data_IF_447878964808
#
_entry.id   IF_447878964808
#
_cell.length_a   1.000
_cell.length_b   1.000
_cell.length_c   1.000
_cell.angle_alpha   90.00
_cell.angle_beta   90.00
_cell.angle_gamma   90.00
#
_symmetry.space_group_name_H-M   'P 1'
#
loop_
_entity.id
_entity.type
_entity.pdbx_description
1 polymer ?
#
# COMPACT_ATOMS: atom_id res chain seq x y z
N UNK A 1 7.14 -13.49 -5.71
CA UNK A 1 6.56 -12.48 -4.89
C UNK A 1 5.10 -13.63 -4.96
N UNK A 2 4.54 -13.58 -3.76
CA UNK A 2 3.13 -14.33 -3.51
C UNK A 2 2.28 -13.37 -4.10
N UNK A 3 1.25 -14.40 -5.17
CA UNK A 3 -0.18 -13.52 -5.11
C UNK A 3 -1.20 -13.39 -4.41
N UNK A 4 -1.73 -12.48 -3.76
CA UNK A 4 -2.85 -12.60 -2.89
C UNK A 4 -4.06 -12.96 -3.72
N UNK A 5 -4.90 -14.11 -2.69
CA UNK A 5 -5.96 -14.69 -3.35
C UNK A 5 -7.27 -13.32 -2.88
N UNK A 6 -7.85 -13.16 -3.75
CA UNK A 6 -9.29 -12.26 -4.06
C UNK A 6 -9.94 -13.05 -2.11
N UNK A 7 -9.97 -11.60 -1.81
CA UNK A 7 -11.10 -12.19 -0.68
C UNK A 7 -10.01 -12.00 0.75
N UNK A 8 -8.75 -12.10 0.69
CA UNK A 8 -8.00 -11.58 1.71
C UNK A 8 -7.84 -10.39 2.17
N UNK A 9 -8.00 -10.38 3.59
CA UNK A 9 -8.18 -9.15 4.19
C UNK A 9 -6.74 -8.63 4.79
N UNK A 10 -6.51 -7.64 5.55
CA UNK A 10 -5.27 -6.88 5.52
C UNK A 10 -5.07 -7.92 6.79
N UNK A 11 -6.23 -8.06 7.95
CA UNK A 11 -5.51 -9.12 9.23
C UNK A 11 -4.70 -10.22 8.65
N UNK A 12 -5.51 -11.31 7.50
CA UNK A 12 -5.21 -12.22 6.97
C UNK A 12 -3.40 -12.46 6.40
N UNK A 13 -3.27 -10.95 5.59
CA UNK A 13 -2.17 -10.73 5.13
C UNK A 13 -0.52 -10.59 6.27
N UNK A 14 -1.63 -9.84 7.17
CA UNK A 14 -0.38 -9.57 8.47
C UNK A 14 -0.41 -11.15 9.13
N UNK A 15 -1.38 -12.03 9.29
CA UNK A 15 -1.13 -12.93 10.20
C UNK A 15 -0.11 -14.08 9.62
N UNK A 16 -0.46 -14.19 8.05
CA UNK A 16 0.02 -14.88 6.94
C UNK A 16 1.81 -14.81 7.38
N UNK A 17 1.99 -13.27 7.47
CA UNK A 17 3.47 -12.72 7.20
C UNK A 17 4.03 -13.07 8.58
N UNK A 18 3.38 -12.76 9.57
CA UNK A 18 3.74 -13.13 11.00
C UNK A 18 4.48 -14.72 10.93
N UNK A 19 3.37 -15.68 10.71
CA UNK A 19 3.42 -16.77 10.65
C UNK A 19 4.57 -17.70 10.00
N UNK A 20 4.79 -16.86 8.45
CA UNK A 20 6.18 -17.22 7.79
C UNK A 20 7.69 -16.97 8.69
N UNK A 21 7.43 -15.82 8.98
CA UNK A 21 8.51 -15.25 10.19
C UNK A 21 8.61 -15.88 11.53
N UNK A 22 7.45 -16.21 11.91
CA UNK A 22 7.97 -17.13 13.34
C UNK A 22 7.70 -16.43 14.54
N UNK A 23 6.71 -14.93 13.64
CA UNK A 23 7.06 -13.51 14.77
C UNK A 23 5.36 -13.86 15.73
N UNK A 24 5.49 -13.87 17.17
CA UNK A 24 3.74 -13.81 17.45
C UNK A 24 3.20 -12.56 17.44
N UNK A 25 2.25 -12.19 17.95
CA UNK A 25 1.28 -11.13 17.43
C UNK A 25 2.15 -9.97 18.62
N UNK A 26 2.48 -10.55 19.78
CA UNK A 26 3.28 -9.77 21.16
C UNK A 26 4.57 -9.22 20.61
N UNK A 27 5.54 -9.93 19.98
CA UNK A 27 6.20 -9.72 18.92
C UNK A 27 6.57 -8.87 18.46
N UNK A 28 5.40 -8.92 17.34
CA UNK A 28 5.04 -7.62 16.38
C UNK A 28 4.57 -6.52 17.02
N UNK A 29 3.55 -6.56 17.90
CA UNK A 29 3.50 -5.39 18.39
C UNK A 29 4.51 -4.68 19.09
N UNK A 30 5.66 -4.69 19.61
CA UNK A 30 6.57 -4.58 20.10
C UNK A 30 7.17 -4.03 19.12
N UNK A 31 7.55 -4.82 17.95
CA UNK A 31 8.82 -4.18 16.72
C UNK A 31 8.14 -2.96 16.36
N UNK A 32 6.73 -2.78 16.14
CA UNK A 32 6.17 -1.72 15.71
C UNK A 32 5.98 -0.68 16.25
N UNK A 33 6.00 -1.19 18.44
CA UNK A 33 5.99 0.19 18.79
C UNK A 33 4.37 0.23 19.37
N UNK A 34 3.85 -0.84 19.52
CA UNK A 34 2.08 -0.38 19.51
C UNK A 34 1.68 -1.45 20.48
N UNK A 35 0.72 -1.61 21.08
CA UNK A 35 -0.02 -2.71 21.99
C UNK A 35 -0.06 -3.84 21.88
N UNK A 36 -0.17 -5.35 22.11
CA UNK A 36 -0.87 -6.31 21.59
C UNK A 36 -2.18 -5.85 21.30
N UNK A 37 -2.85 -5.68 22.46
CA UNK A 37 -4.40 -5.22 21.94
C UNK A 37 -4.48 -4.80 21.17
N UNK A 38 -4.06 -3.14 20.64
CA UNK A 38 -4.30 -2.07 19.73
C UNK A 38 -4.03 -3.30 17.72
N UNK A 39 -2.87 -4.09 17.84
CA UNK A 39 -2.50 -4.70 16.73
C UNK A 39 -3.35 -5.75 16.47
N UNK A 40 -3.62 -6.39 17.60
CA UNK A 40 -4.81 -7.21 17.22
C UNK A 40 -6.09 -6.74 16.81
N UNK A 41 -6.46 -5.56 17.23
CA UNK A 41 -7.66 -5.03 16.35
C UNK A 41 -7.87 -4.51 15.20
N UNK A 42 -6.56 -4.48 14.86
CA UNK A 42 -6.00 -4.04 13.46
C UNK A 42 -6.32 -5.42 12.58
N UNK A 43 -5.70 -6.10 12.80
CA UNK A 43 -5.83 -7.83 12.22
C UNK A 43 -6.89 -8.19 12.41
N UNK A 44 -8.04 -8.07 13.30
CA UNK A 44 -9.36 -8.20 13.15
C UNK A 44 -9.86 -7.39 12.19
N UNK A 45 -9.69 -6.09 12.15
CA UNK A 45 -10.58 -5.20 10.73
C UNK A 45 -11.08 -4.18 11.99
N UNK A 46 -11.26 -3.93 13.23
CA UNK A 46 -12.03 -3.34 14.68
C UNK A 46 -11.12 -2.07 14.30
N UNK A 47 -9.72 -1.86 13.77
CA UNK A 47 -9.52 -0.33 13.74
C UNK A 47 -8.18 -0.15 12.36
N UNK A 48 -8.27 0.83 11.93
CA UNK A 48 -8.14 1.16 10.47
C UNK A 48 -6.59 1.21 11.48
N UNK A 49 -5.14 1.19 10.21
CA UNK A 49 -3.89 1.31 10.91
C UNK A 49 -3.64 2.69 9.99
N UNK A 50 -2.41 3.54 10.47
CA UNK A 50 -1.92 4.45 9.83
C UNK A 50 -1.26 3.85 8.47
N UNK A 51 -0.83 4.55 7.96
CA UNK A 51 -0.06 4.73 6.53
C UNK A 51 1.44 4.00 7.33
N UNK A 52 1.75 5.00 8.14
CA UNK A 52 3.17 4.71 8.98
C UNK A 52 3.25 3.12 9.68
N UNK A 53 2.00 3.13 10.18
CA UNK A 53 2.36 1.51 10.98
C UNK A 53 1.94 0.74 9.67
N UNK A 54 1.29 0.81 8.82
CA UNK A 54 1.55 -0.17 7.44
C UNK A 54 3.09 -0.53 7.29
N UNK A 55 3.85 0.84 6.84
CA UNK A 55 4.86 0.50 6.28
C UNK A 55 5.82 -0.13 7.58
N UNK A 56 5.60 0.19 8.36
CA UNK A 56 6.57 -0.62 9.89
C UNK A 56 6.47 -1.97 9.76
N UNK A 57 4.82 -2.38 9.52
CA UNK A 57 4.58 -4.15 9.12
C UNK A 57 5.06 -4.41 8.23
N UNK A 58 5.46 -3.65 6.76
CA UNK A 58 5.79 -4.29 5.65
C UNK A 58 7.29 -4.66 5.79
N UNK A 59 7.76 -4.00 6.39
CA UNK A 59 9.05 -3.63 6.84
C UNK A 59 9.40 -5.21 7.64
N UNK A 60 8.96 -5.07 8.56
CA UNK A 60 9.10 -5.96 9.54
C UNK A 60 8.70 -7.51 8.86
N UNK A 61 7.73 -7.72 8.28
CA UNK A 61 7.71 -8.80 7.92
C UNK A 61 7.53 -9.30 6.33
N UNK A 62 8.39 -8.03 5.44
CA UNK A 62 8.79 -8.38 4.86
C UNK A 62 7.92 -8.34 3.66
N UNK A 63 6.75 -7.72 3.79
CA UNK A 63 5.65 -7.78 2.86
C UNK A 63 5.71 -6.64 1.70
N UNK A 64 4.92 -6.89 0.47
CA UNK A 64 4.70 -5.65 -0.15
C UNK A 64 4.02 -4.17 0.55
N UNK A 65 4.46 -3.11 0.37
CA UNK A 65 3.33 -2.30 1.41
C UNK A 65 2.48 -1.68 0.36
N UNK A 66 2.62 -1.49 -0.91
CA UNK A 66 1.61 -1.39 -1.89
C UNK A 66 0.28 -2.31 -1.51
N UNK A 67 0.65 -3.95 -1.38
CA UNK A 67 -0.40 -4.91 -1.11
C UNK A 67 -1.41 -4.09 0.04
N UNK A 68 -0.03 -3.74 1.21
CA UNK A 68 -0.78 -3.62 2.19
C UNK A 68 -1.80 -2.36 2.10
N UNK A 69 -1.74 -1.69 1.31
CA UNK A 69 -2.12 -0.23 1.70
C UNK A 69 -3.63 -0.36 0.95
N UNK A 70 -3.43 -1.17 -0.48
CA UNK A 70 -4.91 -1.59 -0.91
C UNK A 70 -5.58 -2.56 -0.10
N UNK A 71 -5.42 -3.68 0.66
CA UNK A 71 -5.89 -4.21 1.53
C UNK A 71 -6.73 -3.35 2.69
N UNK A 72 -6.01 -2.37 3.13
CA UNK A 72 -6.51 -1.62 3.86
C UNK A 72 -7.18 -0.50 3.21
N UNK A 73 -7.36 0.05 1.73
CA UNK A 73 -8.37 0.74 1.18
C UNK A 73 -7.58 2.26 1.16
N UNK A 74 -6.26 2.25 1.19
CA UNK A 74 -5.90 3.15 1.48
C UNK A 74 -4.57 3.15 0.34
N UNK A 75 -4.88 5.26 0.08
CA UNK A 75 -3.90 5.14 -1.06
C UNK A 75 -2.55 5.66 -0.19
N UNK A 76 -1.21 5.73 -0.69
CA UNK A 76 0.20 6.44 -0.40
C UNK A 76 0.03 7.94 -0.44
N UNK A 77 0.27 8.24 0.65
CA UNK A 77 0.04 9.91 0.62
C UNK A 77 0.52 10.94 -0.61
N UNK A 78 2.01 10.25 -1.06
CA UNK A 78 2.49 10.72 -2.89
C UNK A 78 1.84 10.46 -3.45
N UNK A 79 1.25 9.56 -3.53
CA UNK A 79 -0.22 8.93 -4.93
C UNK A 79 -1.02 10.12 -4.31
N UNK A 80 -2.10 10.12 -3.29
CA UNK A 80 -2.45 11.09 -3.42
C UNK A 80 -2.42 12.37 -3.65
N UNK A 81 -1.34 12.72 -3.49
CA UNK A 81 -0.79 14.35 -3.79
C UNK A 81 -0.93 13.90 -5.37
N UNK A 82 -0.07 13.19 -5.65
CA UNK A 82 -0.15 13.49 -7.17
C UNK A 82 -1.85 13.26 -7.91
N UNK A 83 -2.21 12.57 -7.01
CA UNK A 83 -3.71 12.81 -8.33
C UNK A 83 -4.53 14.14 -7.74
N UNK A 84 -4.11 14.46 -6.74
CA UNK A 84 -4.38 15.67 -6.41
C UNK A 84 -4.23 17.02 -7.24
N UNK A 85 -2.87 17.34 -7.19
CA UNK A 85 -2.20 18.17 -8.29
C UNK A 85 -2.05 18.05 -9.14
N UNK A 86 -3.03 16.63 -10.20
CA UNK A 86 -2.36 16.67 -11.51
C UNK A 86 -3.84 15.84 -12.02
N UNK A 87 -4.79 16.45 -12.82
CA UNK A 87 -6.00 15.94 -13.10
C UNK A 87 -5.73 15.07 -14.03
N UNK A 88 -5.16 15.10 -15.33
CA UNK A 88 -5.09 13.73 -16.17
C UNK A 88 -4.42 12.49 -15.44
N UNK A 89 -3.99 12.99 -14.11
CA UNK A 89 -3.69 11.33 -13.50
C UNK A 89 -5.10 10.56 -13.36
N UNK A 90 -5.96 11.27 -12.64
CA UNK A 90 -7.20 10.97 -12.86
C UNK A 90 -8.29 10.49 -13.33
N UNK A 91 -8.49 11.50 -14.28
CA UNK A 91 -8.58 10.76 -16.16
C UNK A 91 -7.74 9.51 -16.41
N UNK A 92 -6.65 9.02 -16.17
CA UNK A 92 -6.31 8.02 -16.25
C UNK A 92 -6.80 7.18 -15.76
N UNK A 93 -6.84 6.83 -14.38
CA UNK A 93 -7.76 5.89 -13.22
C UNK A 93 -9.01 5.71 -13.53
N UNK A 94 -9.51 6.74 -13.87
CA UNK A 94 -11.10 6.74 -14.40
C UNK A 94 -11.20 5.90 -15.66
N UNK A 95 -10.63 5.91 -16.36
CA UNK A 95 -10.53 5.22 -17.78
C UNK A 95 -10.24 3.86 -17.50
N UNK A 96 -9.29 3.62 -16.68
CA UNK A 96 -8.57 2.16 -16.55
C UNK A 96 -9.68 1.42 -16.03
N UNK A 97 -10.41 1.96 -14.58
CA UNK A 97 -11.12 1.39 -13.67
C UNK A 97 -12.61 1.16 -14.71
N UNK A 98 -13.18 1.99 -15.78
CA UNK A 98 -13.89 2.06 -16.55
C UNK A 98 -14.09 0.93 -17.73
N UNK A 99 -12.84 0.43 -18.13
CA UNK A 99 -12.65 -0.31 -18.79
C UNK A 99 -12.14 -1.55 -18.15
N UNK A 100 -12.34 -1.85 -16.96
CA UNK A 100 -11.16 -2.93 -16.35
C UNK A 100 -10.37 -3.71 -16.62
N UNK A 101 -10.01 -2.68 -16.63
CA UNK A 101 -8.24 -3.29 -17.21
C UNK A 101 -7.63 -4.13 -16.03
N UNK A 102 -6.99 -5.33 -16.62
CA UNK A 102 -6.80 -6.26 -15.83
C UNK A 102 -5.13 -6.30 -15.56
N UNK A 103 -4.84 -6.92 -14.25
CA UNK A 103 -3.34 -6.97 -13.83
C UNK A 103 -2.47 -6.66 -14.71
N UNK A 104 -2.33 -7.91 -15.90
CA UNK A 104 -1.80 -7.57 -16.45
C UNK A 104 -1.32 -6.15 -17.82
N UNK A 105 -2.59 -6.21 -17.67
CA UNK A 105 -2.69 -4.87 -18.68
C UNK A 105 -2.07 -3.32 -17.94
N UNK A 106 -2.61 -3.58 -16.52
CA UNK A 106 -1.64 -2.45 -15.65
C UNK A 106 -0.11 -2.51 -15.88
N UNK A 107 0.49 -3.76 -15.48
CA UNK A 107 1.73 -4.48 -15.67
C UNK A 107 2.70 -3.62 -16.92
N UNK A 108 1.80 -3.75 -18.01
CA UNK A 108 2.31 -3.25 -19.09
C UNK A 108 2.15 -1.80 -19.17
N UNK A 109 1.26 -1.14 -18.40
CA UNK A 109 1.32 0.57 -17.88
C UNK A 109 2.53 1.16 -17.45
N UNK A 110 2.62 -0.06 -16.43
CA UNK A 110 3.66 0.22 -15.49
C UNK A 110 5.32 0.35 -16.07
N UNK A 111 5.26 -0.53 -17.37
CA UNK A 111 6.37 -0.81 -17.79
C UNK A 111 6.69 0.70 -19.26
N UNK A 112 5.76 0.63 -19.38
CA UNK A 112 5.64 2.40 -20.56
C UNK A 112 5.86 3.92 -19.89
N UNK A 113 4.74 3.59 -18.46
CA UNK A 113 5.09 4.35 -17.38
C UNK A 113 6.85 5.03 -17.36
N UNK A 114 7.88 3.71 -17.12
CA UNK A 114 9.24 3.94 -16.40
C UNK A 114 9.71 4.50 -17.65
N UNK A 115 9.20 4.46 -19.09
CA UNK A 115 10.06 5.57 -19.99
C UNK A 115 9.44 6.87 -20.77
N UNK A 116 8.43 7.31 -19.95
CA UNK A 116 7.86 8.78 -20.20
C UNK A 116 8.70 9.68 -19.56
N UNK A 117 8.56 10.79 -20.02
CA UNK A 117 8.94 11.70 -19.51
C UNK A 117 9.04 12.26 -18.08
N UNK A 118 9.83 12.62 -17.29
CA UNK A 118 9.20 13.57 -16.17
C UNK A 118 9.09 14.86 -16.04
N UNK A 119 7.51 15.36 -15.25
CA UNK A 119 7.41 16.66 -15.21
C UNK A 119 8.64 17.55 -14.47
N UNK A 120 9.28 18.23 -15.11
CA UNK A 120 10.34 19.55 -14.56
C UNK A 120 9.65 19.99 -13.23
N UNK A 121 9.92 19.89 -11.89
CA UNK A 121 9.91 19.98 -10.58
C UNK A 121 9.43 21.66 -10.56
N UNK A 122 8.63 22.32 -10.14
CA UNK A 122 8.05 23.58 -9.84
C UNK A 122 9.07 24.21 -8.87
N UNK A 123 9.33 25.53 -9.29
CA UNK A 123 10.07 26.59 -8.65
C UNK A 123 9.72 26.51 -7.20
N UNK A 124 8.54 26.65 -6.92
CA UNK A 124 8.05 26.25 -5.51
C UNK A 124 9.30 24.90 -4.66
N UNK A 125 8.87 23.94 -5.47
CA UNK A 125 9.92 22.32 -4.94
C UNK A 125 11.52 22.35 -4.76
N UNK A 126 11.84 23.60 -5.68
CA UNK A 126 13.58 23.73 -5.68
C UNK A 126 14.18 23.96 -4.63
N UNK A 127 13.06 24.93 -3.52
CA UNK A 127 13.16 26.15 -2.99
C UNK A 127 13.05 25.26 -1.67
N UNK A 128 13.33 23.95 -1.79
CA UNK A 128 12.69 22.88 -0.29
C UNK A 128 13.72 22.62 0.16
#
# INVERSE_FOLDING_TARGET
>A
MREWQSGETLGDRIRTGRARKRITLRQAADAVKRSPSFLSDVENGRRAPSEDLLADLAALLELDLDDLMAAAGKLPTDVSDYLRSTPEAGRLFRTLSSRRVDTDGLRKLIEQAGSLGTAEPDAADLER
#
